data_IF_665884929860
#
_entry.id   IF_665884929860
#
_cell.length_a   1.000
_cell.length_b   1.000
_cell.length_c   1.000
_cell.angle_alpha   90.00
_cell.angle_beta   90.00
_cell.angle_gamma   90.00
#
_symmetry.space_group_name_H-M   'P 1'
#
loop_
_entity.id
_entity.type
_entity.pdbx_description
1 polymer ?
#
# COMPACT_ATOMS: atom_id res chain seq x y z
N UNK A 1 -9.58 43.79 44.13
CA UNK A 1 -8.83 42.37 43.73
C UNK A 1 -9.50 41.58 42.66
N UNK A 2 -9.50 41.32 41.78
CA UNK A 2 -9.80 40.05 41.01
C UNK A 2 -8.77 39.95 40.21
N UNK A 3 -8.15 38.55 40.33
CA UNK A 3 -7.05 37.99 39.95
C UNK A 3 -7.57 37.19 38.71
N UNK A 4 -8.23 37.40 37.47
CA UNK A 4 -8.24 36.30 36.42
C UNK A 4 -7.04 35.34 36.07
N UNK A 5 -7.22 34.09 36.32
CA UNK A 5 -6.09 33.05 36.29
C UNK A 5 -6.75 32.60 34.53
N UNK A 6 -6.10 33.07 33.42
CA UNK A 6 -6.33 32.04 32.43
C UNK A 6 -5.38 30.94 32.27
N UNK A 7 -6.42 30.20 32.29
CA UNK A 7 -5.90 28.36 32.19
C UNK A 7 -5.84 28.67 29.95
N UNK A 8 -4.87 28.87 29.32
CA UNK A 8 -3.85 28.70 28.17
C UNK A 8 -4.52 26.83 27.93
N UNK A 9 -5.53 26.60 27.23
CA UNK A 9 -5.80 25.13 26.86
C UNK A 9 -4.79 24.93 25.61
N UNK A 10 -3.32 24.10 26.38
CA UNK A 10 -2.72 23.30 25.01
C UNK A 10 -3.84 22.39 24.40
N UNK A 11 -3.90 22.90 23.18
CA UNK A 11 -4.45 22.07 22.13
C UNK A 11 -3.66 20.68 21.98
N UNK A 12 -3.64 19.77 22.88
CA UNK A 12 -2.94 18.52 21.91
C UNK A 12 -3.44 18.33 20.34
N UNK A 13 -2.53 18.50 20.03
CA UNK A 13 -2.46 18.38 18.55
C UNK A 13 -2.17 16.81 18.06
N UNK A 14 -3.02 16.30 18.45
CA UNK A 14 -3.20 14.16 17.56
C UNK A 14 -2.77 14.77 16.57
N UNK A 15 -1.52 14.08 16.25
CA UNK A 15 -0.77 13.71 15.29
C UNK A 15 -1.76 12.26 14.46
N UNK A 16 -2.15 12.77 13.56
CA UNK A 16 -2.48 11.46 12.90
C UNK A 16 -1.62 10.58 12.43
N UNK A 17 -2.42 9.00 12.74
CA UNK A 17 -1.18 7.93 12.66
C UNK A 17 -0.97 7.29 11.14
N UNK A 18 -0.07 8.16 10.34
CA UNK A 18 0.23 7.91 9.26
C UNK A 18 1.72 7.00 8.85
N UNK A 19 1.26 5.42 8.55
CA UNK A 19 1.90 5.19 7.92
C UNK A 19 2.47 5.05 6.70
N UNK A 20 4.21 5.25 6.37
CA UNK A 20 4.47 5.22 5.67
C UNK A 20 5.50 4.10 5.16
N UNK A 21 5.29 4.03 4.07
CA UNK A 21 5.77 2.28 3.83
C UNK A 21 6.80 2.75 2.10
N UNK A 22 7.44 1.93 2.01
CA UNK A 22 8.79 2.51 1.11
C UNK A 22 9.95 0.78 0.78
N UNK A 23 9.48 0.34 -0.14
CA UNK A 23 10.20 -0.92 -0.05
C UNK A 23 10.61 -0.91 -1.65
N UNK A 24 11.70 -2.23 -1.75
CA UNK A 24 11.65 -2.40 -3.20
C UNK A 24 11.29 -4.01 -2.95
N UNK A 25 10.78 -4.40 -4.10
CA UNK A 25 9.90 -5.84 -4.32
C UNK A 25 10.82 -6.79 -6.00
N UNK A 26 11.16 -7.61 -5.40
CA UNK A 26 11.73 -8.29 -6.42
C UNK A 26 10.41 -9.32 -7.01
N UNK A 27 9.35 -9.15 -8.42
CA UNK A 27 8.89 -9.38 -9.00
C UNK A 27 8.86 -11.20 -9.27
N UNK A 28 7.95 -11.47 -8.62
CA UNK A 28 8.13 -13.16 -8.69
C UNK A 28 7.62 -14.04 -10.20
N UNK A 29 6.72 -13.13 -10.57
CA UNK A 29 5.92 -13.57 -11.48
C UNK A 29 4.33 -13.90 -11.09
N UNK A 30 3.35 -14.36 -11.96
CA UNK A 30 2.41 -14.35 -11.81
C UNK A 30 1.83 -15.83 -11.10
N UNK A 31 1.19 -16.38 -10.33
CA UNK A 31 0.28 -17.69 -10.34
C UNK A 31 -1.15 -17.69 -10.69
N UNK A 32 -1.94 -18.47 -11.03
CA UNK A 32 -2.54 -19.10 -11.43
C UNK A 32 -3.37 -20.14 -10.16
N UNK A 33 -4.75 -20.19 -9.47
CA UNK A 33 -4.96 -21.05 -8.95
C UNK A 33 -6.01 -21.56 -9.32
N UNK A 34 -6.04 -23.07 -8.76
CA UNK A 34 -7.09 -23.87 -9.34
C UNK A 34 -7.36 -24.15 -11.06
N UNK A 35 -5.94 -23.64 -11.83
CA UNK A 35 -6.32 -23.43 -13.16
C UNK A 35 -6.32 -24.68 -13.64
N UNK A 36 -7.32 -25.12 -14.86
CA UNK A 36 -7.85 -25.78 -15.75
C UNK A 36 -7.54 -25.23 -17.39
N UNK A 37 -6.74 -26.40 -17.64
CA UNK A 37 -6.90 -25.90 -19.76
C UNK A 37 -7.69 -27.31 -20.41
N UNK A 38 -8.49 -26.85 -21.30
CA UNK A 38 -8.96 -27.36 -22.15
C UNK A 38 -8.20 -27.17 -23.82
N UNK A 39 -8.24 -28.66 -24.27
CA UNK A 39 -8.34 -28.49 -25.59
C UNK A 39 -9.24 -27.60 -26.63
N UNK A 40 -9.35 -26.97 -27.05
CA UNK A 40 -11.20 -26.11 -27.52
C UNK A 40 -11.47 -27.59 -28.65
N UNK A 41 -10.73 -27.86 -29.19
CA UNK A 41 -11.25 -29.03 -30.63
C UNK A 41 -12.23 -29.90 -29.61
N UNK A 42 -11.47 -30.68 -28.99
CA UNK A 42 -11.14 -31.87 -28.55
C UNK A 42 -12.08 -32.24 -27.21
N UNK A 43 -11.89 -30.67 -26.69
CA UNK A 43 -12.94 -31.01 -25.33
C UNK A 43 -11.79 -31.87 -23.66
N UNK A 44 -10.82 -32.12 -24.63
CA UNK A 44 -9.84 -32.57 -23.42
C UNK A 44 -8.78 -31.96 -22.79
N UNK A 45 -8.98 -32.45 -21.07
CA UNK A 45 -8.07 -31.50 -20.22
C UNK A 45 -6.76 -31.67 -20.53
N UNK A 46 -5.84 -30.85 -20.96
CA UNK A 46 -4.42 -30.55 -21.32
C UNK A 46 -4.06 -30.21 -19.35
N UNK A 47 -4.30 -29.92 -18.79
CA UNK A 47 -3.91 -29.34 -16.95
C UNK A 47 -4.91 -29.03 -16.62
N UNK A 48 -4.89 -29.53 -15.19
CA UNK A 48 -5.47 -29.81 -14.28
C UNK A 48 -4.79 -29.53 -13.04
N UNK A 49 -4.40 -28.66 -12.06
CA UNK A 49 -3.91 -28.47 -10.64
C UNK A 49 -4.14 -27.07 -10.16
N UNK A 50 -4.00 -27.19 -8.64
CA UNK A 50 -3.99 -26.48 -7.76
C UNK A 50 -3.36 -24.82 -7.97
N UNK A 51 -2.42 -24.83 -8.65
CA UNK A 51 -1.75 -24.19 -9.12
C UNK A 51 -0.88 -24.12 -10.49
N UNK A 52 -0.53 -22.99 -11.11
CA UNK A 52 -0.20 -22.79 -12.30
C UNK A 52 1.08 -21.61 -12.39
N UNK A 53 1.97 -21.48 -12.10
CA UNK A 53 3.40 -20.64 -12.47
C UNK A 53 3.71 -19.72 -13.96
N UNK A 54 3.65 -18.52 -13.85
CA UNK A 54 4.06 -17.79 -15.41
C UNK A 54 5.34 -18.57 -15.96
N UNK A 55 6.28 -19.28 -14.31
CA UNK A 55 7.22 -19.99 -15.39
C UNK A 55 6.99 -21.59 -15.96
N UNK A 56 6.34 -22.02 -15.54
CA UNK A 56 5.66 -23.42 -15.82
C UNK A 56 4.80 -23.09 -17.25
N UNK A 57 4.17 -21.80 -17.38
CA UNK A 57 2.90 -21.37 -18.12
C UNK A 57 3.24 -21.56 -19.75
N UNK A 58 2.75 -22.96 -20.50
CA UNK A 58 3.07 -22.75 -21.64
C UNK A 58 2.27 -22.61 -22.78
N UNK A 59 1.25 -22.42 -21.96
CA UNK A 59 -0.07 -21.72 -23.04
C UNK A 59 -0.06 -20.63 -22.87
N UNK A 60 0.99 -19.24 -22.35
CA UNK A 60 0.53 -18.40 -22.43
C UNK A 60 -0.61 -17.40 -21.90
N UNK A 61 -0.70 -17.94 -20.96
CA UNK A 61 -2.11 -17.20 -20.48
C UNK A 61 -1.81 -15.58 -19.81
N UNK A 62 -2.74 -14.65 -19.77
CA UNK A 62 -2.74 -13.69 -19.31
C UNK A 62 -2.03 -12.73 -18.67
N UNK A 63 -1.27 -12.16 -18.33
CA UNK A 63 -0.24 -11.73 -17.33
C UNK A 63 -1.12 -10.35 -16.79
N UNK A 64 -1.12 -10.52 -15.17
CA UNK A 64 -1.54 -9.66 -14.16
C UNK A 64 -1.08 -7.88 -14.36
N UNK A 65 0.53 -7.86 -14.36
CA UNK A 65 1.42 -7.18 -14.44
C UNK A 65 2.15 -7.51 -15.76
N UNK A 66 2.57 -6.43 -16.44
CA UNK A 66 3.59 -6.53 -17.64
C UNK A 66 5.01 -5.89 -17.12
N UNK A 67 5.20 -6.43 -15.86
CA UNK A 67 6.51 -6.65 -15.07
C UNK A 67 7.60 -7.69 -15.39
N UNK A 68 8.26 -7.85 -15.41
CA UNK A 68 9.76 -9.54 -15.83
C UNK A 68 9.95 -9.81 -14.35
N UNK A 69 10.13 -11.10 -14.42
CA UNK A 69 10.30 -12.10 -13.56
C UNK A 69 11.57 -11.40 -13.12
N UNK A 70 11.80 -11.26 -11.93
CA UNK A 70 13.36 -10.74 -11.61
C UNK A 70 13.43 -9.33 -11.19
N UNK A 71 12.36 -8.73 -12.05
CA UNK A 71 12.62 -7.31 -11.66
C UNK A 71 12.23 -6.77 -10.83
N UNK A 72 12.92 -5.64 -10.32
CA UNK A 72 13.00 -4.82 -8.29
C UNK A 72 11.87 -3.58 -9.24
N UNK A 73 10.71 -3.57 -8.47
CA UNK A 73 9.84 -2.76 -8.79
C UNK A 73 10.08 -1.82 -7.10
N UNK A 74 10.27 -0.35 -6.95
CA UNK A 74 9.31 0.45 -5.63
C UNK A 74 8.20 -0.13 -5.34
N UNK A 75 8.00 0.11 -4.30
CA UNK A 75 6.41 -0.06 -3.62
C UNK A 75 6.06 1.51 -2.18
N UNK A 76 5.30 2.16 -3.04
CA UNK A 76 5.36 3.09 -1.58
C UNK A 76 4.11 3.43 -1.52
N UNK A 77 3.46 3.34 -0.17
CA UNK A 77 2.20 3.51 0.07
C UNK A 77 2.10 4.54 0.96
N UNK A 78 1.37 5.41 1.39
CA UNK A 78 0.96 6.43 2.87
C UNK A 78 -0.43 5.83 3.09
N UNK A 79 -0.74 5.50 4.27
CA UNK A 79 -1.69 5.07 4.66
C UNK A 79 -2.42 5.61 6.28
N UNK A 80 -3.58 6.21 6.13
CA UNK A 80 -4.13 6.61 7.40
C UNK A 80 -4.74 5.79 8.28
N UNK A 81 -3.70 5.19 9.24
CA UNK A 81 -4.34 4.11 9.85
C UNK A 81 -5.68 4.11 10.71
N UNK A 82 -5.68 5.58 10.97
CA UNK A 82 -6.94 5.98 12.15
C UNK A 82 -8.25 5.78 11.05
N UNK A 83 -7.54 6.40 9.81
CA UNK A 83 -9.20 6.65 8.84
C UNK A 83 -9.72 4.98 8.23
N UNK A 84 -8.27 3.87 8.48
CA UNK A 84 -8.82 2.80 7.83
C UNK A 84 -8.08 3.25 5.78
N UNK A 85 -7.75 4.21 5.13
CA UNK A 85 -7.95 4.32 4.07
C UNK A 85 -6.18 4.92 3.68
N UNK A 86 -6.04 4.24 2.39
CA UNK A 86 -4.95 4.26 1.51
C UNK A 86 -5.14 5.84 0.89
N UNK A 87 -4.24 6.76 1.48
CA UNK A 87 -4.01 8.31 0.78
C UNK A 87 -3.26 8.09 -0.41
N UNK A 88 -2.38 7.02 -0.45
CA UNK A 88 -1.09 6.95 -1.77
C UNK A 88 -0.91 5.20 -1.65
N UNK A 89 -0.52 5.24 -2.73
CA UNK A 89 0.26 3.90 -3.28
C UNK A 89 0.57 3.48 -4.52
N UNK A 90 2.05 3.72 -5.33
CA UNK A 90 2.41 3.22 -6.37
C UNK A 90 2.81 2.18 -6.24
N UNK A 91 3.12 1.36 -6.71
CA UNK A 91 3.98 -0.12 -7.66
C UNK A 91 4.71 -0.59 -8.78
N UNK A 92 6.08 0.46 -8.71
CA UNK A 92 6.55 -0.09 -9.97
C UNK A 92 6.22 1.26 -11.21
N UNK A 93 5.21 2.40 -10.95
CA UNK A 93 4.48 3.34 -11.58
C UNK A 93 3.26 3.17 -11.47
N UNK A 94 2.40 2.16 -10.90
CA UNK A 94 1.17 1.92 -11.35
C UNK A 94 0.54 2.67 -9.96
N UNK A 95 -0.04 3.30 -9.97
CA UNK A 95 -1.45 4.14 -8.96
C UNK A 95 -2.06 2.61 -8.54
N UNK A 96 -1.74 2.53 -7.70
CA UNK A 96 -2.69 1.18 -6.61
C UNK A 96 -2.96 1.98 -5.51
N UNK A 97 -3.59 3.59 -5.19
CA UNK A 97 -4.08 4.05 -4.00
C UNK A 97 -6.16 3.95 -4.87
N UNK A 98 -6.52 3.57 -5.75
CA UNK A 98 -7.54 4.02 -6.64
C UNK A 98 -8.32 2.67 -5.87
N UNK A 99 -9.54 2.74 -4.50
CA UNK A 99 -10.48 1.91 -3.96
C UNK A 99 -9.83 1.54 -3.27
N UNK A 100 -8.75 1.69 -3.05
CA UNK A 100 -7.49 1.02 -1.89
C UNK A 100 -8.00 1.30 -0.09
N UNK A 101 -8.56 0.29 0.13
CA UNK A 101 -8.71 0.19 1.82
C UNK A 101 -7.80 -0.32 2.78
N UNK A 102 -7.94 -0.05 3.66
CA UNK A 102 -6.94 -0.95 4.99
C UNK A 102 -7.71 -1.98 4.84
N UNK A 103 -7.47 -3.43 4.92
CA UNK A 103 -8.09 -4.58 5.81
C UNK A 103 -8.21 -4.15 7.07
N UNK A 104 -9.51 -4.29 7.46
CA UNK A 104 -9.92 -3.80 8.99
C UNK A 104 -9.25 -5.38 10.35
N UNK A 105 -8.91 -6.72 9.32
CA UNK A 105 -8.64 -7.79 9.59
C UNK A 105 -7.19 -8.20 9.40
N UNK A 106 -5.98 -7.45 10.49
CA UNK A 106 -4.55 -7.57 9.64
C UNK A 106 -4.06 -8.99 10.32
N UNK A 107 -4.77 -9.89 9.75
CA UNK A 107 -3.66 -11.19 9.89
C UNK A 107 -1.85 -10.92 9.37
N UNK A 108 -1.83 -10.01 8.40
CA UNK A 108 -0.44 -9.18 8.22
C UNK A 108 0.16 -8.12 8.20
N UNK A 109 1.17 -7.48 8.61
CA UNK A 109 1.38 -6.20 8.70
C UNK A 109 1.36 -5.33 8.03
N UNK A 110 0.97 -5.91 6.17
CA UNK A 110 0.17 -5.02 5.65
C UNK A 110 -1.29 -5.83 4.83
N UNK A 111 -1.96 -5.47 4.63
CA UNK A 111 -2.79 -5.88 4.45
C UNK A 111 -4.07 -4.77 3.60
N UNK A 112 -4.13 -4.45 2.30
CA UNK A 112 -4.94 -3.76 1.78
C UNK A 112 -6.20 -4.18 0.37
N UNK A 113 -7.08 -4.25 0.59
CA UNK A 113 -8.46 -4.17 -0.08
C UNK A 113 -8.26 -3.52 -0.78
N UNK A 114 -9.23 -4.46 -1.97
CA UNK A 114 -9.44 -3.55 -3.80
C UNK A 114 -10.74 -3.93 -4.03
N UNK A 115 -11.67 -3.10 -3.32
CA UNK A 115 -13.14 -3.85 -3.55
C UNK A 115 -13.63 -5.11 -3.61
N UNK A 116 -14.11 -5.62 -3.39
CA UNK A 116 -14.53 -7.09 -2.87
C UNK A 116 -13.53 -8.39 -3.40
N UNK A 117 -12.88 -8.17 -4.25
CA UNK A 117 -12.38 -8.95 -5.13
C UNK A 117 -10.60 -8.97 -5.41
N UNK A 118 -9.94 -8.05 -5.20
CA UNK A 118 -8.04 -7.50 -4.67
C UNK A 118 -8.36 -7.52 -3.54
N UNK A 119 -6.95 -8.10 -3.52
CA UNK A 119 -6.32 -8.01 -1.86
C UNK A 119 -4.76 -8.54 -1.81
N UNK A 120 -4.23 -7.21 -1.67
CA UNK A 120 -2.59 -6.67 -1.63
C UNK A 120 -2.20 -7.02 -0.18
N UNK A 121 -1.44 -7.89 0.53
CA UNK A 121 -1.39 -8.56 1.59
C UNK A 121 0.36 -9.18 1.85
N UNK A 122 0.88 -9.33 3.12
CA UNK A 122 2.02 -9.55 2.97
C UNK A 122 2.98 -8.95 4.60
N UNK A 123 4.21 -9.38 3.93
CA UNK A 123 5.18 -8.78 5.41
C UNK A 123 5.81 -7.55 4.47
N UNK A 124 6.71 -7.07 5.60
CA UNK A 124 6.97 -5.76 5.46
C UNK A 124 8.66 -5.63 5.54
N UNK A 125 9.30 -6.68 5.72
CA UNK A 125 10.81 -7.21 5.91
C UNK A 125 11.38 -7.39 5.10
N UNK A 126 12.83 -7.23 5.01
CA UNK A 126 13.34 -8.10 3.74
C UNK A 126 13.12 -9.40 3.47
N UNK A 127 12.75 -10.03 3.07
CA UNK A 127 12.55 -11.43 3.00
C UNK A 127 11.03 -12.25 3.09
N UNK A 128 10.18 -11.26 3.19
CA UNK A 128 9.07 -11.53 3.43
C UNK A 128 8.47 -11.73 1.97
N UNK A 129 7.92 -12.37 1.79
CA UNK A 129 6.37 -12.57 0.52
C UNK A 129 5.31 -11.07 0.99
N UNK A 130 5.12 -10.94 -0.72
CA UNK A 130 3.45 -9.72 -0.50
C UNK A 130 2.98 -10.47 -2.03
N UNK A 131 1.80 -10.54 -1.65
CA UNK A 131 0.95 -11.30 -3.10
C UNK A 131 -0.27 -10.17 -3.35
N UNK A 132 -0.35 -10.07 -4.39
CA UNK A 132 -1.77 -9.17 -5.01
C UNK A 132 -2.50 -10.50 -5.12
N UNK A 133 -3.66 -10.58 -4.84
CA UNK A 133 -4.44 -11.65 -5.20
C UNK A 133 -5.48 -11.08 -5.85
N UNK A 134 -6.17 -11.53 -7.16
CA UNK A 134 -7.37 -11.04 -7.74
C UNK A 134 -8.15 -12.45 -7.77
N UNK A 135 -9.26 -12.33 -7.25
CA UNK A 135 -10.64 -12.93 -6.99
C UNK A 135 -11.88 -12.51 -8.21
N UNK A 136 -12.49 -12.91 -9.22
CA UNK A 136 -13.39 -12.92 -10.05
C UNK A 136 -14.78 -12.52 -9.25
N UNK A 137 -14.93 -13.29 -8.52
CA UNK A 137 -16.11 -12.69 -7.31
C UNK A 137 -15.70 -13.70 -5.92
N UNK A 138 -16.67 -13.06 -5.14
CA UNK A 138 -17.40 -14.35 -3.82
C UNK A 138 -18.15 -15.21 -4.62
N UNK A 139 -18.26 -15.77 -5.83
CA UNK A 139 -19.36 -16.63 -5.54
C UNK A 139 -18.15 -18.33 -6.15
N UNK A 140 -17.89 -18.87 -4.98
CA UNK A 140 -16.69 -20.14 -5.75
C UNK A 140 -17.08 -20.88 -7.26
N UNK A 141 -18.21 -20.31 -8.02
CA UNK A 141 -18.30 -21.32 -8.93
C UNK A 141 -18.14 -20.24 -9.82
N UNK A 142 -17.47 -18.84 -10.15
CA UNK A 142 -17.23 -17.44 -11.24
C UNK A 142 -15.38 -18.27 -11.33
N UNK A 143 -15.43 -17.89 -12.64
CA UNK A 143 -13.87 -18.16 -12.82
C UNK A 143 -13.44 -17.03 -13.91
N UNK A 144 -11.93 -16.66 -14.09
CA UNK A 144 -11.32 -15.84 -15.06
C UNK A 144 -11.55 -17.10 -15.81
N UNK A 145 -11.51 -16.82 -17.29
CA UNK A 145 -11.49 -17.46 -18.28
C UNK A 145 -11.03 -16.74 -19.53
N UNK A 146 -10.14 -17.66 -20.08
CA UNK A 146 -9.54 -16.92 -21.60
C UNK A 146 -8.94 -17.87 -22.31
N UNK A 147 -9.13 -17.38 -23.95
CA UNK A 147 -8.72 -18.21 -24.69
C UNK A 147 -6.55 -18.10 -24.74
N UNK A 148 -6.04 -19.01 -24.71
CA UNK A 148 -4.62 -19.01 -24.28
C UNK A 148 -4.45 -18.91 -25.57
N UNK A 149 -2.65 -18.32 -26.04
CA UNK A 149 -2.15 -18.19 -26.73
C UNK A 149 -1.96 -19.55 -28.10
N UNK A 150 -2.21 -20.77 -27.36
CA UNK A 150 -2.00 -21.69 -28.17
C UNK A 150 -3.18 -22.19 -28.46
N UNK A 151 -4.53 -21.58 -28.79
CA UNK A 151 -5.87 -21.51 -29.03
C UNK A 151 -6.44 -22.47 -28.19
N UNK A 152 -6.38 -22.56 -27.00
CA UNK A 152 -6.85 -23.37 -26.09
C UNK A 152 -7.70 -22.65 -25.01
N UNK A 153 -8.61 -23.30 -24.00
CA UNK A 153 -9.45 -22.29 -23.38
C UNK A 153 -9.10 -22.71 -22.09
N UNK A 154 -8.63 -22.00 -21.40
CA UNK A 154 -8.02 -22.02 -19.78
C UNK A 154 -9.61 -21.09 -18.58
N UNK A 155 -9.11 -21.83 -17.42
CA UNK A 155 -9.77 -21.20 -16.70
C UNK A 155 -9.07 -21.46 -14.85
N UNK A 156 -9.05 -19.85 -14.15
CA UNK A 156 -8.76 -20.32 -12.89
C UNK A 156 -9.30 -19.47 -12.29
N UNK A 157 -9.49 -19.71 -10.93
CA UNK A 157 -10.07 -19.21 -9.63
C UNK A 157 -9.09 -17.70 -8.86
N UNK A 158 -8.11 -17.78 -8.66
CA UNK A 158 -6.99 -16.87 -8.58
C UNK A 158 -5.94 -16.59 -9.14
N UNK A 159 -6.40 -15.48 -9.56
CA UNK A 159 -5.10 -14.50 -10.48
C UNK A 159 -4.03 -13.82 -9.34
N UNK A 160 -2.61 -14.57 -8.73
CA UNK A 160 -1.53 -13.48 -7.93
C UNK A 160 -0.69 -13.36 -8.25
N UNK A 161 -0.16 -11.82 -8.48
CA UNK A 161 1.07 -11.67 -8.36
C UNK A 161 1.66 -12.08 -7.32
N UNK A 162 3.39 -12.79 -7.15
CA UNK A 162 4.12 -12.68 -6.21
C UNK A 162 5.17 -11.58 -6.11
N UNK A 163 5.43 -10.99 -4.96
CA UNK A 163 6.52 -10.19 -4.71
C UNK A 163 7.23 -10.74 -3.43
N UNK A 164 8.99 -10.34 -3.66
CA UNK A 164 9.43 -10.88 -1.97
C UNK A 164 9.81 -9.25 -2.37
N UNK A 165 10.13 -8.71 -0.62
CA UNK A 165 10.88 -7.64 -0.47
C UNK A 165 12.46 -7.59 -0.14
N UNK A 166 13.06 -7.37 -1.40
CA UNK A 166 14.33 -7.50 -1.39
C UNK A 166 15.24 -5.97 -0.28
N UNK A 167 14.53 -4.81 -0.58
CA UNK A 167 15.18 -3.97 0.93
C UNK A 167 13.68 -2.76 1.43
N UNK A 168 13.97 -2.27 2.82
CA UNK A 168 13.81 -1.58 3.17
C UNK A 168 14.06 -0.06 3.10
N UNK A 169 13.45 0.63 2.19
CA UNK A 169 14.00 2.48 2.29
C UNK A 169 13.25 2.48 3.60
N UNK A 170 14.60 2.82 4.31
CA UNK A 170 13.92 3.55 5.45
C UNK A 170 14.23 4.96 5.43
N UNK A 171 12.96 5.32 5.37
CA UNK A 171 12.99 6.91 5.35
C UNK A 171 13.30 7.54 6.61
N UNK A 172 13.78 8.42 7.01
CA UNK A 172 14.80 8.98 8.19
C UNK A 172 13.73 9.61 8.32
N UNK A 173 13.57 8.97 10.11
CA UNK A 173 12.07 9.59 10.68
C UNK A 173 12.02 10.95 11.14
N UNK A 174 10.91 11.50 10.89
CA UNK A 174 10.60 12.83 11.06
C UNK A 174 10.96 13.56 12.38
N UNK A 175 12.63 14.23 12.07
CA UNK A 175 13.29 14.90 13.28
C UNK A 175 12.35 15.51 13.48
N UNK A 176 11.84 15.12 15.06
CA UNK A 176 11.32 15.41 16.49
C UNK A 176 12.04 16.99 16.66
N UNK A 177 11.08 18.05 15.95
CA UNK A 177 11.38 19.14 15.98
C UNK A 177 11.38 19.52 17.33
N UNK A 178 12.43 19.71 17.69
CA UNK A 178 12.52 20.55 19.32
C UNK A 178 11.80 21.62 19.69
N UNK A 179 10.78 21.61 20.76
CA UNK A 179 9.97 22.83 20.97
C UNK A 179 10.13 24.20 21.37
N UNK A 180 11.57 24.59 21.75
CA UNK A 180 12.11 25.67 20.98
C UNK A 180 12.82 26.14 19.37
N UNK A 181 12.09 25.24 18.74
CA UNK A 181 11.31 25.64 17.10
C UNK A 181 10.05 27.20 17.37
N UNK A 182 9.29 26.78 18.12
CA UNK A 182 7.89 27.15 18.13
C UNK A 182 8.14 28.24 19.11
N UNK A 183 9.41 28.43 20.21
CA UNK A 183 9.31 29.61 20.64
C UNK A 183 10.25 31.00 20.37
N UNK A 184 10.44 30.50 18.60
CA UNK A 184 11.44 32.23 18.39
C UNK A 184 10.51 32.98 17.96
N UNK A 185 9.73 32.77 17.44
CA UNK A 185 8.57 34.03 16.86
C UNK A 185 7.44 34.53 18.22
N UNK A 186 7.24 33.86 19.04
CA UNK A 186 7.30 34.32 20.67
C UNK A 186 7.85 35.53 21.28
N UNK A 187 8.94 34.74 21.60
CA UNK A 187 10.17 35.83 21.77
C UNK A 187 10.60 37.09 20.86
N UNK A 188 10.51 36.87 19.62
CA UNK A 188 10.47 38.34 19.43
C UNK A 188 9.43 39.31 19.03
N UNK A 189 8.18 38.94 19.21
CA UNK A 189 6.88 39.58 19.77
C UNK A 189 6.81 40.20 20.75
N UNK A 190 7.47 39.48 21.83
CA UNK A 190 7.44 40.13 23.46
C UNK A 190 8.66 41.18 23.33
N UNK A 191 9.74 41.00 22.74
CA UNK A 191 11.01 42.48 22.74
C UNK A 191 10.02 43.15 21.61
N UNK A 192 9.49 43.67 20.84
CA UNK A 192 9.00 44.41 19.91
C UNK A 192 7.89 45.35 20.46
N UNK A 193 7.09 44.79 21.97
CA UNK A 193 6.11 45.24 22.78
C UNK A 193 6.71 45.38 23.75
N UNK A 194 7.93 45.23 24.52
CA UNK A 194 8.76 46.03 25.15
C UNK A 194 8.93 47.47 24.63
N UNK A 195 9.45 47.44 23.53
CA UNK A 195 10.19 48.34 22.87
C UNK A 195 8.98 49.84 22.94
N UNK A 196 7.71 49.32 22.73
CA UNK A 196 6.64 50.46 22.52
C UNK A 196 6.51 50.77 23.69
N UNK A 197 6.39 50.27 25.08
CA UNK A 197 6.00 50.93 26.17
C UNK A 197 7.31 51.55 26.92
N UNK A 198 8.35 52.08 26.65
CA UNK A 198 9.63 52.57 26.80
C UNK A 198 9.47 53.78 26.27
N UNK A 199 9.01 53.98 24.63
CA UNK A 199 8.36 55.20 24.13
C UNK A 199 7.57 56.37 24.55
N UNK A 200 6.61 55.63 25.45
CA UNK A 200 5.32 56.12 25.57
C UNK A 200 5.39 56.82 27.26
N UNK A 201 6.48 56.58 27.61
CA UNK A 201 6.69 57.41 29.28
C UNK A 201 8.02 58.37 29.37
N UNK A 202 8.46 58.54 28.66
CA UNK A 202 9.51 59.57 27.97
C UNK A 202 9.37 61.16 26.85
N UNK A 203 7.76 60.83 26.99
CA UNK A 203 7.31 61.82 25.86
C UNK A 203 6.51 62.49 27.01
#
# INVERSE_FOLDING_TARGET
>A
MFTGLFLASASSASAASVQNIDLRLSYGGNSYFNAVIVDQQDQTVLFNGDRLNQQDDAWGLPRLFAFAVGEVLRFTAQIDTDLGVVQSCNLGGLDCAAGAMLDPDLANPLSISYGETGLFRGGLSVGDSLTYDIIPSTDPLNRFAAVTQTDDFAFWFVWRGNFTVVEEVVQPAPIPLPASALLLPMALAGLGLMRWRQKRIAG
#
